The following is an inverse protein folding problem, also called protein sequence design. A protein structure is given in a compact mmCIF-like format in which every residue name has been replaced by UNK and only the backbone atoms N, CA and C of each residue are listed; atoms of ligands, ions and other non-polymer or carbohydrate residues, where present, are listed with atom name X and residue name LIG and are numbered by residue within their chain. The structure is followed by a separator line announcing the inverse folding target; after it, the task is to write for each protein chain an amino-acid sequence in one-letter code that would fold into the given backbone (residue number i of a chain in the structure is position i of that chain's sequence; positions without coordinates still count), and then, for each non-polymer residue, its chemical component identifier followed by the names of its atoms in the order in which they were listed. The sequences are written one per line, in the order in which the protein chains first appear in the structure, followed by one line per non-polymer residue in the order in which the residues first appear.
data_IF_309270778906
#
_entry.id   IF_309270778906
#
_cell.length_a   1.000
_cell.length_b   1.000
_cell.length_c   1.000
_cell.angle_alpha   90.00
_cell.angle_beta   90.00
_cell.angle_gamma   90.00
#
_symmetry.space_group_name_H-M   'P 1'
#
loop_
_entity.id
_entity.type
_entity.pdbx_description
1 polymer ?
#
# COMPACT_ATOMS: atom_id res chain seq x y z
N UNK A 1 -15.05 -0.16 -7.34
CA UNK A 1 -14.07 0.48 -6.63
C UNK A 1 -13.12 1.67 -7.17
N UNK A 2 -11.82 1.21 -8.08
CA UNK A 2 -11.35 2.16 -8.82
C UNK A 2 -11.39 2.43 -10.15
N UNK A 3 -12.01 1.43 -10.79
CA UNK A 3 -12.32 1.84 -11.92
C UNK A 3 -10.74 1.25 -12.82
N UNK A 4 -10.07 0.75 -12.79
CA UNK A 4 -8.21 0.37 -12.83
C UNK A 4 -8.92 -0.54 -13.82
N UNK A 5 -8.64 -0.77 -14.69
CA UNK A 5 -8.06 -2.12 -15.88
C UNK A 5 -7.98 -3.17 -15.05
N UNK A 6 -7.92 -4.14 -15.00
CA UNK A 6 -8.15 -5.50 -14.61
C UNK A 6 -7.50 -6.50 -15.48
N UNK A 7 -6.25 -6.76 -14.91
CA UNK A 7 -5.31 -7.71 -16.16
C UNK A 7 -4.59 -9.04 -14.90
N UNK A 8 -4.16 -9.87 -15.99
CA UNK A 8 -3.65 -10.67 -15.22
C UNK A 8 -2.16 -11.47 -15.23
N UNK A 9 -1.74 -12.18 -13.96
CA UNK A 9 -0.25 -12.48 -14.14
C UNK A 9 -0.55 -14.15 -14.06
N UNK A 10 0.49 -14.44 -14.88
CA UNK A 10 0.82 -15.91 -14.26
C UNK A 10 1.43 -16.03 -13.47
N UNK A 11 1.24 -16.80 -12.57
CA UNK A 11 2.54 -17.37 -10.93
C UNK A 11 1.63 -18.33 -10.74
N UNK A 12 3.25 -19.11 -10.47
CA UNK A 12 3.47 -20.66 -10.36
C UNK A 12 2.60 -21.45 -11.94
N UNK A 13 1.63 -22.30 -11.36
CA UNK A 13 0.75 -23.24 -12.10
C UNK A 13 -0.56 -22.19 -12.49
N UNK A 14 -1.08 -21.35 -12.38
CA UNK A 14 -2.03 -20.53 -12.09
C UNK A 14 -2.07 -19.16 -13.00
N UNK A 15 -3.02 -18.11 -12.86
CA UNK A 15 -3.11 -16.84 -13.43
C UNK A 15 -3.95 -15.94 -12.23
N UNK A 16 -3.03 -14.78 -11.68
CA UNK A 16 -3.27 -14.52 -10.74
C UNK A 16 -4.43 -12.77 -11.05
N UNK A 17 -5.56 -12.69 -11.08
CA UNK A 17 -5.96 -11.09 -11.06
C UNK A 17 -5.14 -10.18 -10.14
N UNK A 18 -4.88 -8.73 -11.10
CA UNK A 18 -3.84 -8.19 -11.13
C UNK A 18 -4.37 -6.57 -11.64
N UNK A 19 -4.28 -5.51 -10.46
CA UNK A 19 -4.36 -4.32 -11.27
C UNK A 19 -3.28 -3.39 -10.27
N UNK A 20 -2.72 -2.11 -11.18
CA UNK A 20 -1.75 -1.70 -10.85
C UNK A 20 -1.92 0.03 -11.36
N UNK A 21 -1.09 0.93 -10.38
CA UNK A 21 -1.66 2.45 -11.01
C UNK A 21 -0.02 3.10 -10.54
N UNK A 22 0.13 4.08 -11.23
CA UNK A 22 1.35 4.56 -11.64
C UNK A 22 1.23 5.53 -9.96
N UNK A 23 2.84 5.55 -8.94
CA UNK A 23 2.74 6.09 -7.79
C UNK A 23 2.12 7.58 -7.50
N UNK A 24 2.11 8.16 -8.80
CA UNK A 24 1.82 9.84 -8.67
C UNK A 24 0.24 9.63 -8.55
N UNK A 25 -0.44 8.79 -8.84
CA UNK A 25 -1.64 8.61 -8.53
C UNK A 25 -2.87 8.42 -6.94
N UNK A 26 -1.62 8.08 -6.32
CA UNK A 26 -1.66 7.85 -4.97
C UNK A 26 -2.53 8.04 -3.79
N UNK A 27 -2.57 9.58 -4.29
CA UNK A 27 -3.72 10.68 -3.41
C UNK A 27 -5.10 10.04 -3.97
N UNK A 28 -5.00 9.92 -5.18
CA UNK A 28 -6.72 9.92 -5.80
C UNK A 28 -7.33 8.42 -5.59
N UNK A 29 -5.94 7.32 -5.48
CA UNK A 29 -6.82 6.46 -4.86
C UNK A 29 -7.15 6.02 -3.53
N UNK A 30 -6.14 6.48 -2.81
CA UNK A 30 -6.14 6.33 -1.68
C UNK A 30 -7.27 7.48 -0.96
N UNK A 31 -7.65 9.19 -1.71
CA UNK A 31 -9.19 9.54 -1.36
C UNK A 31 -10.27 8.39 -1.59
N UNK A 32 -9.92 7.86 -2.75
CA UNK A 32 -11.20 6.83 -3.08
C UNK A 32 -11.29 5.63 -2.05
N UNK A 33 -10.49 4.96 -1.57
CA UNK A 33 -10.37 4.11 -1.05
C UNK A 33 -10.85 4.31 0.42
N UNK A 34 -10.14 5.10 0.73
CA UNK A 34 -10.47 5.30 2.06
C UNK A 34 -10.99 6.37 2.85
N UNK A 35 -11.20 7.50 1.81
CA UNK A 35 -12.35 8.59 2.39
C UNK A 35 -13.39 7.88 2.37
N UNK A 36 -13.95 8.02 0.44
CA UNK A 36 -15.25 7.51 0.24
C UNK A 36 -15.32 6.13 0.54
N UNK A 37 -14.90 5.17 -0.02
CA UNK A 37 -15.26 3.68 0.32
C UNK A 37 -15.13 2.42 1.38
N UNK A 38 -14.56 4.10 2.49
CA UNK A 38 -13.82 4.03 3.66
C UNK A 38 -13.55 2.60 4.43
N UNK A 39 -12.23 2.37 3.78
CA UNK A 39 -11.57 1.10 3.52
C UNK A 39 -10.23 1.30 4.45
N UNK A 40 -9.55 0.17 4.73
CA UNK A 40 -8.39 0.00 5.73
C UNK A 40 -7.29 0.06 4.37
N UNK A 41 -6.32 0.27 3.98
CA UNK A 41 -4.96 0.22 3.16
C UNK A 41 -3.46 -0.12 3.87
N UNK A 42 -3.29 -0.92 3.59
CA UNK A 42 -1.89 -1.77 3.97
C UNK A 42 -0.96 -1.10 2.30
N UNK A 43 0.27 -0.29 3.27
CA UNK A 43 1.51 0.24 2.14
C UNK A 43 2.46 -0.98 2.76
N UNK A 44 2.67 -1.85 1.72
CA UNK A 44 4.03 -2.62 1.78
C UNK A 44 5.13 -2.35 0.89
N UNK A 45 5.88 -1.80 1.53
CA UNK A 45 7.86 -2.08 1.19
C UNK A 45 8.49 -3.04 0.73
N UNK A 46 9.72 -3.01 -0.43
CA UNK A 46 10.04 -4.02 -0.45
C UNK A 46 11.88 -3.23 0.44
N UNK A 47 12.18 -4.26 1.40
CA UNK A 47 13.62 -3.96 1.54
C UNK A 47 14.74 -5.11 1.08
N UNK A 48 15.69 -4.58 0.43
CA UNK A 48 16.68 -5.53 -0.20
C UNK A 48 17.29 -6.28 1.04
N UNK A 49 17.30 -7.70 0.78
CA UNK A 49 18.35 -8.51 1.73
C UNK A 49 19.83 -8.63 0.78
N UNK A 50 20.62 -8.31 1.69
CA UNK A 50 21.75 -8.44 1.12
C UNK A 50 22.39 -9.71 1.64
N UNK A 51 22.05 -10.98 0.98
CA UNK A 51 22.84 -11.98 0.91
C UNK A 51 23.91 -12.60 0.23
N UNK A 52 25.28 -13.01 0.80
CA UNK A 52 26.48 -13.00 -0.57
C UNK A 52 26.10 -13.55 -1.80
N UNK A 53 24.85 -14.25 -1.76
CA UNK A 53 24.75 -15.31 -3.18
C UNK A 53 23.54 -14.49 -3.27
N UNK A 54 22.65 -14.14 -3.19
CA UNK A 54 21.33 -13.97 -3.97
C UNK A 54 20.70 -12.48 -3.42
N UNK A 55 20.62 -12.00 -4.37
CA UNK A 55 19.50 -10.25 -4.19
C UNK A 55 18.15 -10.95 -3.93
N UNK A 56 17.72 -10.79 -2.84
CA UNK A 56 16.22 -11.18 -2.19
C UNK A 56 15.46 -9.88 -1.69
N UNK A 57 14.44 -9.70 -1.79
CA UNK A 57 13.99 -8.77 -1.30
C UNK A 57 12.70 -9.31 -0.14
N UNK A 58 12.73 -8.54 1.42
CA UNK A 58 11.60 -8.46 2.10
C UNK A 58 10.84 -7.65 2.35
N UNK A 59 9.31 -8.47 2.24
CA UNK A 59 8.58 -7.46 1.82
C UNK A 59 7.93 -6.78 3.14
N UNK A 60 7.54 -5.86 3.75
CA UNK A 60 7.41 -5.57 5.11
C UNK A 60 6.26 -4.25 4.56
N UNK A 61 4.89 -4.58 5.33
CA UNK A 61 3.89 -3.35 5.67
C UNK A 61 4.49 -2.15 6.98
N UNK A 62 4.27 -1.20 5.76
CA UNK A 62 5.12 0.14 6.71
C UNK A 62 4.81 1.01 6.92
N UNK A 63 3.55 1.26 6.62
CA UNK A 63 2.10 1.83 6.96
C UNK A 63 0.75 1.26 6.76
N UNK A 64 -0.15 1.59 7.71
CA UNK A 64 -1.61 1.51 7.74
C UNK A 64 -2.97 2.83 7.65
N UNK A 65 -2.71 2.86 6.06
CA UNK A 65 -3.98 4.39 6.20
C UNK A 65 -5.26 4.09 6.60
N UNK A 66 -5.84 4.73 7.45
CA UNK A 66 -7.09 4.14 7.93
C UNK A 66 -7.85 5.85 7.29
N UNK A 67 -9.42 5.39 7.71
CA UNK A 67 -10.43 6.59 7.15
C UNK A 67 -10.14 7.99 7.92
N UNK A 68 -10.16 7.75 9.55
CA UNK A 68 -9.76 8.76 10.11
C UNK A 68 -8.02 9.55 10.25
N UNK A 69 -7.44 9.02 9.32
CA UNK A 69 -5.88 9.16 9.33
C UNK A 69 -6.04 10.48 8.41
N UNK A 70 -6.75 10.56 6.93
CA UNK A 70 -6.71 11.24 6.26
C UNK A 70 -7.36 12.55 6.51
N UNK A 71 -8.20 12.60 7.63
CA UNK A 71 -9.21 13.90 7.68
C UNK A 71 -8.31 15.12 8.27
N UNK A 72 -7.26 14.56 8.85
CA UNK A 72 -6.07 15.27 9.05
C UNK A 72 -4.87 15.79 8.44
N UNK A 73 -5.09 16.85 6.99
CA UNK A 73 -3.84 16.93 6.08
C UNK A 73 -2.81 17.17 6.32
N UNK A 74 -2.31 16.73 7.95
CA UNK A 74 -1.01 17.25 8.76
C UNK A 74 0.23 15.49 8.47
N UNK A 75 -0.37 14.75 8.15
CA UNK A 75 0.61 13.46 8.28
C UNK A 75 1.09 12.38 7.29
N UNK A 76 1.12 13.16 6.03
CA UNK A 76 1.68 12.58 4.99
C UNK A 76 3.13 13.08 4.22
N UNK A 77 4.43 12.83 5.07
CA UNK A 77 5.16 12.19 4.26
C UNK A 77 4.79 10.77 3.28
N UNK A 78 4.94 10.86 2.27
CA UNK A 78 4.46 9.83 1.79
C UNK A 78 5.84 8.56 2.16
N UNK A 79 7.17 9.15 2.57
CA UNK A 79 8.12 8.24 2.58
C UNK A 79 8.98 7.95 3.86
N UNK A 80 8.09 8.24 4.92
CA UNK A 80 8.20 8.40 6.34
C UNK A 80 7.55 7.73 6.85
N UNK A 81 7.70 6.29 7.97
CA UNK A 81 7.41 5.21 8.43
C UNK A 81 6.26 6.22 9.73
N UNK A 82 5.25 6.34 9.19
CA UNK A 82 4.30 6.96 10.62
C UNK A 82 3.95 5.58 10.98
N UNK A 83 4.55 5.11 12.15
CA UNK A 83 4.42 4.26 12.82
C UNK A 83 3.09 4.61 13.80
N UNK A 84 1.78 4.78 13.91
CA UNK A 84 0.74 5.24 14.58
C UNK A 84 0.79 3.95 15.77
N UNK A 85 1.36 4.10 16.61
CA UNK A 85 1.29 3.22 17.79
C UNK A 85 -0.32 3.88 18.52
N UNK A 86 -1.30 2.92 17.66
CA UNK A 86 -2.77 2.72 18.61
C UNK A 86 -2.71 2.05 19.53
N UNK A 87 -2.18 2.76 21.08
CA UNK A 87 -2.20 2.22 22.31
C UNK A 87 -3.94 2.99 22.83
N UNK A 88 -4.25 1.76 23.80
CA UNK A 88 -5.35 1.79 24.23
C UNK A 88 -6.96 2.33 23.89
N UNK A 89 -8.27 1.43 23.85
CA UNK A 89 -8.32 0.93 25.06
C UNK A 89 -8.66 -0.70 24.67
#
# INVERSE_FOLDING_TARGET
LLGIKLTTRKWGNGHVPMCNFLLAHLDKYLKALVQQNKQFVAMCKEFPCYSERTKTFDRQVTCIVTPRMLIDEAIFEPFQNNIILLSEF
#
